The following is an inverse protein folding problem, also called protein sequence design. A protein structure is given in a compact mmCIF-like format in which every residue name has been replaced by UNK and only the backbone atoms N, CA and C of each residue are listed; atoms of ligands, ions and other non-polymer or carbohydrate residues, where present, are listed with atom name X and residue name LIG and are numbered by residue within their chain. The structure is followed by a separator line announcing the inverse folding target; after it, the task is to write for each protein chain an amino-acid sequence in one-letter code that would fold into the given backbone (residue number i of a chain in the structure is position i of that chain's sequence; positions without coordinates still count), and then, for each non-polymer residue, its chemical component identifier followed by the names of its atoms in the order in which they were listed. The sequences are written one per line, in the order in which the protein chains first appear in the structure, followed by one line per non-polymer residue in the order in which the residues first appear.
data_IF_717576167408
#
_entry.id   IF_717576167408
#
_cell.length_a   1.000
_cell.length_b   1.000
_cell.length_c   1.000
_cell.angle_alpha   90.00
_cell.angle_beta   90.00
_cell.angle_gamma   90.00
#
_symmetry.space_group_name_H-M   'P 1'
#
loop_
_entity.id
_entity.type
_entity.pdbx_description
1 polymer ?
#
# COMPACT_ATOMS: atom_id res chain seq x y z
N UNK A 1 -95.12 -50.22 32.63
CA UNK A 1 -94.42 -49.27 31.89
C UNK A 1 -93.16 -49.25 31.69
N UNK A 2 -92.22 -49.99 30.92
CA UNK A 2 -90.72 -50.21 30.90
C UNK A 2 -90.09 -49.01 30.52
N UNK A 3 -89.29 -48.61 30.89
CA UNK A 3 -88.06 -47.82 30.59
C UNK A 3 -86.85 -48.06 30.77
N UNK A 4 -86.30 -48.84 29.54
CA UNK A 4 -84.73 -49.24 29.46
C UNK A 4 -83.85 -48.10 29.70
N UNK A 5 -82.67 -47.92 30.59
CA UNK A 5 -81.74 -47.40 30.50
C UNK A 5 -80.83 -47.77 30.00
N UNK A 6 -79.89 -47.36 28.93
CA UNK A 6 -78.76 -47.08 28.09
C UNK A 6 -77.87 -47.16 28.81
N UNK A 7 -76.88 -48.05 28.88
CA UNK A 7 -75.48 -47.90 29.29
C UNK A 7 -74.93 -47.25 28.36
N UNK A 8 -74.23 -45.97 28.46
CA UNK A 8 -73.24 -45.47 27.40
C UNK A 8 -71.44 -45.36 28.28
N UNK A 9 -71.20 -46.67 27.44
CA UNK A 9 -69.59 -46.56 27.22
C UNK A 9 -68.51 -46.20 26.93
N UNK A 10 -67.53 -45.14 27.75
CA UNK A 10 -67.02 -44.38 27.11
C UNK A 10 -65.57 -44.71 26.88
N UNK A 11 -65.26 -44.77 25.61
CA UNK A 11 -64.04 -45.58 25.36
C UNK A 11 -63.22 -44.52 25.18
N UNK A 12 -61.89 -44.58 26.04
CA UNK A 12 -61.02 -42.80 26.34
C UNK A 12 -59.81 -43.67 25.14
N UNK A 13 -59.62 -43.05 23.83
CA UNK A 13 -58.14 -43.33 23.38
C UNK A 13 -57.38 -42.62 23.83
N UNK A 14 -56.17 -43.15 24.54
CA UNK A 14 -54.98 -42.29 24.33
C UNK A 14 -54.26 -42.52 23.37
N UNK A 15 -54.31 -40.62 22.82
CA UNK A 15 -53.81 -40.58 21.38
C UNK A 15 -52.02 -40.09 21.66
N UNK A 16 -51.09 -41.17 21.59
CA UNK A 16 -49.94 -41.16 21.75
C UNK A 16 -49.49 -40.39 20.81
N UNK A 17 -48.83 -38.75 21.23
CA UNK A 17 -48.20 -37.87 20.32
C UNK A 17 -46.54 -38.46 20.08
N UNK A 18 -46.15 -39.00 18.95
CA UNK A 18 -45.04 -39.24 18.86
C UNK A 18 -44.20 -38.23 18.57
N UNK A 19 -43.52 -36.95 19.24
CA UNK A 19 -42.72 -35.87 18.76
C UNK A 19 -41.63 -36.88 18.23
N UNK A 20 -41.61 -37.02 16.82
CA UNK A 20 -40.24 -36.80 15.82
C UNK A 20 -39.83 -34.79 15.96
N UNK A 21 -39.01 -35.06 16.24
CA UNK A 21 -38.04 -34.12 16.70
C UNK A 21 -37.16 -34.08 15.79
N UNK A 22 -37.58 -33.25 14.53
CA UNK A 22 -37.13 -33.00 12.61
C UNK A 22 -36.15 -32.26 13.22
N UNK A 23 -34.50 -33.02 13.41
CA UNK A 23 -33.11 -32.85 13.00
C UNK A 23 -32.96 -32.18 11.85
N UNK A 24 -33.44 -30.69 11.65
CA UNK A 24 -33.26 -30.46 10.61
C UNK A 24 -31.57 -30.01 10.30
N UNK A 25 -30.66 -30.56 9.44
CA UNK A 25 -29.57 -30.54 9.85
C UNK A 25 -29.39 -28.63 9.35
N UNK A 26 -28.50 -28.32 10.52
CA UNK A 26 -28.34 -26.75 10.13
C UNK A 26 -27.46 -26.69 9.21
N UNK A 27 -28.01 -25.70 8.25
CA UNK A 27 -27.05 -25.59 7.21
C UNK A 27 -26.55 -24.70 7.32
N UNK A 28 -24.90 -24.98 7.72
CA UNK A 28 -23.44 -24.65 7.56
C UNK A 28 -23.45 -24.28 6.00
N UNK A 29 -24.60 -23.35 6.18
CA UNK A 29 -24.41 -22.68 4.51
C UNK A 29 -23.10 -22.03 4.84
N UNK A 30 -22.01 -22.55 3.78
CA UNK A 30 -21.07 -21.81 3.52
C UNK A 30 -20.97 -20.33 2.98
N UNK A 31 -20.67 -19.79 4.45
CA UNK A 31 -20.53 -18.22 3.98
C UNK A 31 -19.67 -17.74 3.62
N UNK A 32 -19.97 -16.86 1.86
CA UNK A 32 -19.10 -17.05 1.52
C UNK A 32 -18.61 -15.34 2.17
N UNK A 33 -17.63 -14.97 2.85
CA UNK A 33 -17.43 -14.23 3.22
C UNK A 33 -16.58 -12.91 1.96
N UNK A 34 -16.86 -11.58 1.85
CA UNK A 34 -15.95 -11.13 0.99
C UNK A 34 -15.20 -10.29 1.92
N UNK A 35 -13.68 -9.58 1.33
CA UNK A 35 -13.02 -8.86 1.54
C UNK A 35 -13.21 -7.77 0.86
N UNK A 36 -13.35 -6.09 0.73
CA UNK A 36 -13.00 -5.22 -0.28
C UNK A 36 -11.31 -4.70 0.78
N UNK A 37 -10.42 -5.13 -0.44
CA UNK A 37 -9.32 -4.61 -0.63
C UNK A 37 -8.79 -3.61 -1.67
N UNK A 38 -8.55 -2.01 -0.88
CA UNK A 38 -8.28 -0.72 -1.61
C UNK A 38 -6.86 -1.17 -0.96
N UNK A 39 -6.18 -1.02 -2.09
CA UNK A 39 -4.59 -0.84 -2.18
C UNK A 39 -4.12 0.00 -3.41
N UNK A 40 -2.54 0.73 -3.58
CA UNK A 40 -1.91 1.67 -4.07
C UNK A 40 -1.97 0.19 -5.30
N UNK A 41 -1.19 1.04 -6.52
CA UNK A 41 -0.66 0.31 -7.33
C UNK A 41 0.06 -0.77 -7.55
N UNK A 42 1.32 -0.78 -7.12
CA UNK A 42 2.49 -0.97 -7.17
C UNK A 42 2.51 -2.36 -6.87
N UNK A 43 1.63 -2.92 -5.40
CA UNK A 43 1.52 -4.43 -5.02
C UNK A 43 0.79 -5.07 -5.59
N UNK A 44 0.14 -4.94 -6.94
CA UNK A 44 -1.12 -5.50 -7.24
C UNK A 44 -0.82 -7.11 -7.47
N UNK A 45 0.52 -7.00 -8.40
CA UNK A 45 0.92 -8.94 -8.58
C UNK A 45 1.00 -9.40 -7.91
N UNK A 46 1.90 -8.96 -6.38
CA UNK A 46 1.87 -9.60 -4.94
C UNK A 46 0.39 -10.12 -4.25
N UNK A 47 -0.69 -9.41 -4.47
CA UNK A 47 -1.52 -9.36 -4.18
C UNK A 47 -2.60 -10.61 -4.49
N UNK A 48 -2.21 -10.59 -6.73
CA UNK A 48 -3.34 -11.26 -6.67
C UNK A 48 -2.63 -12.26 -7.51
N UNK A 49 -1.37 -12.55 -7.95
CA UNK A 49 -1.03 -13.98 -7.93
C UNK A 49 -0.44 -14.53 -6.83
N UNK A 50 -0.14 -14.02 -5.16
CA UNK A 50 0.17 -14.92 -4.30
C UNK A 50 -0.55 -14.91 -2.83
N UNK A 51 -0.56 -14.06 -2.67
CA UNK A 51 -0.82 -13.01 -1.49
C UNK A 51 -2.39 -13.79 -1.12
N UNK A 52 -3.70 -13.08 -1.75
CA UNK A 52 -4.94 -13.38 -1.85
C UNK A 52 -5.01 -15.22 -2.27
N UNK A 53 -4.76 -15.86 -3.15
CA UNK A 53 -4.64 -16.87 -3.19
C UNK A 53 -4.13 -17.79 -1.94
N UNK A 54 -3.20 -17.66 -1.68
CA UNK A 54 -2.49 -18.52 -0.32
C UNK A 54 -3.42 -18.24 0.59
N UNK A 55 -3.96 -16.75 0.77
CA UNK A 55 -4.34 -16.41 2.06
C UNK A 55 -5.86 -16.98 2.15
N UNK A 56 -6.52 -16.96 1.32
CA UNK A 56 -7.67 -17.95 0.57
C UNK A 56 -7.69 -19.69 1.05
N UNK A 57 -6.80 -19.82 0.67
CA UNK A 57 -6.43 -21.47 0.95
C UNK A 57 -5.96 -22.11 2.38
N UNK A 58 -5.03 -20.93 3.17
CA UNK A 58 -5.06 -21.24 4.63
C UNK A 58 -6.46 -20.72 5.69
N UNK A 59 -7.31 -19.94 4.63
CA UNK A 59 -8.47 -19.38 5.83
C UNK A 59 -9.36 -20.64 5.42
N UNK A 60 -9.57 -21.24 4.37
CA UNK A 60 -10.38 -22.00 3.98
C UNK A 60 -10.23 -23.75 5.35
N UNK A 61 -8.52 -23.71 4.97
CA UNK A 61 -7.94 -24.96 5.97
C UNK A 61 -8.44 -24.89 7.40
N UNK A 62 -8.11 -23.63 7.92
CA UNK A 62 -8.43 -23.24 9.16
C UNK A 62 -9.75 -23.29 9.49
N UNK A 63 -10.54 -22.68 9.10
CA UNK A 63 -11.86 -22.43 9.44
C UNK A 63 -13.40 -23.36 8.65
N UNK A 64 -12.60 -23.99 7.50
CA UNK A 64 -13.92 -24.21 6.60
C UNK A 64 -14.62 -23.38 5.65
N UNK A 65 -14.23 -22.04 5.96
CA UNK A 65 -15.13 -21.08 5.61
C UNK A 65 -14.40 -20.72 3.91
N UNK A 66 -15.32 -20.31 2.88
CA UNK A 66 -14.42 -19.39 1.70
C UNK A 66 -14.16 -17.83 2.07
N UNK A 67 -13.58 -17.54 1.12
CA UNK A 67 -13.44 -16.27 1.35
C UNK A 67 -13.20 -15.96 0.21
N UNK A 68 -13.43 -14.31 -0.52
CA UNK A 68 -13.93 -13.50 -1.85
C UNK A 68 -12.98 -12.48 -2.09
N UNK A 69 -12.64 -11.81 -2.44
CA UNK A 69 -11.73 -10.18 -2.29
C UNK A 69 -12.38 -9.51 -3.97
N UNK A 70 -12.95 -8.42 -3.79
CA UNK A 70 -13.27 -7.79 -4.51
C UNK A 70 -11.52 -6.70 -4.19
N UNK A 71 -11.29 -5.72 -5.29
CA UNK A 71 -9.84 -5.43 -5.41
C UNK A 71 -9.99 -3.84 -6.05
N UNK A 72 -9.25 -2.91 -5.63
CA UNK A 72 -9.14 -1.49 -6.29
C UNK A 72 -8.06 -1.34 -6.01
N UNK A 73 -7.08 -0.80 -7.13
CA UNK A 73 -5.84 -0.67 -7.24
C UNK A 73 -5.73 1.27 -7.89
N UNK A 74 -5.52 2.03 -7.20
CA UNK A 74 -5.12 3.02 -7.58
C UNK A 74 -4.34 4.11 -7.07
N UNK A 75 -3.75 5.48 -7.29
CA UNK A 75 -2.65 5.90 -6.77
C UNK A 75 -3.66 6.28 -5.12
N UNK A 76 -2.41 5.98 -4.54
CA UNK A 76 -2.71 5.87 -3.19
C UNK A 76 -3.41 7.19 -2.06
N UNK A 77 -3.32 8.40 -2.75
CA UNK A 77 -4.12 9.51 -2.23
C UNK A 77 -4.99 9.25 -3.02
N UNK A 78 -5.50 9.11 -3.90
CA UNK A 78 -6.49 8.89 -5.09
C UNK A 78 -7.77 7.67 -4.30
N UNK A 79 -7.13 6.82 -3.63
CA UNK A 79 -7.49 5.68 -3.43
C UNK A 79 -7.99 5.98 -1.55
N UNK A 80 -7.36 6.92 -0.70
CA UNK A 80 -7.66 7.21 0.72
C UNK A 80 -8.73 8.51 0.51
N UNK A 81 -9.07 9.29 -0.63
CA UNK A 81 -10.02 9.66 -0.92
C UNK A 81 -11.30 8.72 -1.19
N UNK A 82 -11.13 8.15 -2.03
CA UNK A 82 -12.01 7.34 -2.76
C UNK A 82 -12.89 6.88 -0.97
N UNK A 83 -12.25 6.05 -0.25
CA UNK A 83 -12.67 5.94 1.20
C UNK A 83 -13.21 6.81 1.70
N UNK A 84 -12.56 7.59 2.32
CA UNK A 84 -13.13 8.91 3.02
C UNK A 84 -14.81 9.40 2.03
N UNK A 85 -14.79 9.54 0.56
CA UNK A 85 -16.18 9.53 -0.61
C UNK A 85 -17.11 8.77 -0.14
N UNK A 86 -16.75 7.12 0.41
CA UNK A 86 -17.37 6.45 0.60
C UNK A 86 -17.52 4.66 -0.19
N UNK A 87 -16.12 4.45 -0.67
CA UNK A 87 -15.97 3.31 -1.12
C UNK A 87 -15.72 2.79 0.43
N UNK A 88 -16.68 1.57 0.06
CA UNK A 88 -16.83 0.64 1.12
C UNK A 88 -15.33 -0.12 1.96
N UNK A 89 -14.28 0.06 1.69
CA UNK A 89 -13.28 -1.17 1.55
C UNK A 89 -13.14 -1.22 3.25
N UNK A 90 -12.63 -2.87 3.36
CA UNK A 90 -12.74 -3.12 4.69
C UNK A 90 -11.19 -3.27 4.82
N UNK A 91 -9.71 -2.96 3.58
CA UNK A 91 -8.64 -2.94 4.11
C UNK A 91 -8.24 -1.64 3.11
N UNK A 92 -7.45 -0.88 3.84
CA UNK A 92 -7.27 0.12 2.84
C UNK A 92 -5.27 -0.72 3.50
N UNK A 93 -4.68 -0.87 2.00
CA UNK A 93 -3.08 -1.18 2.04
C UNK A 93 -2.58 0.19 0.72
N UNK A 94 -2.10 1.30 1.52
CA UNK A 94 -1.62 2.21 0.94
C UNK A 94 0.13 2.62 1.05
N UNK A 95 0.08 3.68 0.30
CA UNK A 95 1.89 3.80 0.36
C UNK A 95 2.57 4.43 0.85
N UNK A 96 1.84 5.47 2.06
CA UNK A 96 2.26 6.02 3.05
C UNK A 96 1.01 6.27 4.61
N UNK A 97 2.01 6.84 5.00
CA UNK A 97 1.10 6.56 6.44
C UNK A 97 0.00 8.25 6.46
N UNK A 98 0.23 8.83 6.27
CA UNK A 98 -0.49 10.25 5.23
C UNK A 98 -1.85 9.90 4.88
N UNK A 99 -1.82 9.00 4.46
CA UNK A 99 -3.15 8.84 3.54
C UNK A 99 -4.09 7.63 4.46
N UNK A 100 -2.96 7.08 5.24
CA UNK A 100 -4.32 6.00 6.16
C UNK A 100 -4.34 7.58 7.50
N UNK A 101 -3.84 8.40 7.88
CA UNK A 101 -4.40 9.22 8.87
C UNK A 101 -5.09 9.93 8.03
N UNK A 102 -5.68 10.10 6.85
CA UNK A 102 -6.22 10.88 6.35
C UNK A 102 -8.04 10.09 6.39
N UNK A 103 -8.09 8.81 6.22
CA UNK A 103 -8.58 7.99 6.65
C UNK A 103 -9.47 7.40 8.10
N UNK A 104 -8.33 8.06 8.84
CA UNK A 104 -8.29 8.03 10.58
C UNK A 104 -8.78 9.15 11.09
N UNK A 105 -8.48 10.52 10.42
CA UNK A 105 -9.16 11.57 10.47
C UNK A 105 -10.46 11.58 10.26
N UNK A 106 -11.14 11.14 9.47
CA UNK A 106 -12.54 10.82 8.51
C UNK A 106 -13.41 10.01 9.99
N UNK A 107 -12.64 9.42 10.75
CA UNK A 107 -13.37 8.79 12.17
C UNK A 107 -13.70 7.20 10.89
N UNK A 108 -13.44 6.80 10.01
CA UNK A 108 -13.18 5.30 9.45
C UNK A 108 -12.62 4.40 9.77
N UNK A 109 -11.21 4.65 10.38
CA UNK A 109 -10.35 4.03 10.83
C UNK A 109 -10.23 4.32 12.71
N UNK A 110 -10.67 3.63 13.56
CA UNK A 110 -10.97 3.85 14.88
C UNK A 110 -10.25 3.33 15.84
N UNK A 111 -9.31 2.09 15.19
CA UNK A 111 -8.36 1.75 16.29
C UNK A 111 -7.05 2.37 15.98
N UNK A 112 -5.78 2.21 17.24
CA UNK A 112 -4.57 2.55 16.71
C UNK A 112 -4.08 1.58 15.83
N UNK A 113 -4.09 1.78 14.68
CA UNK A 113 -3.24 0.98 13.63
C UNK A 113 -1.76 1.23 14.02
N UNK A 114 -0.99 1.64 14.69
CA UNK A 114 0.60 2.06 14.55
C UNK A 114 0.65 0.61 15.50
N UNK A 115 -0.31 0.43 16.53
CA UNK A 115 0.32 -1.00 17.39
C UNK A 115 0.39 -2.16 17.03
N UNK A 116 0.09 -2.22 15.67
CA UNK A 116 0.84 -3.44 15.02
C UNK A 116 1.93 -4.15 14.77
N UNK A 117 2.57 -5.04 14.77
CA UNK A 117 3.69 -5.24 14.76
C UNK A 117 4.33 -4.21 13.38
N UNK A 118 5.86 -3.67 13.60
CA UNK A 118 6.34 -2.78 12.29
C UNK A 118 5.31 -1.04 12.46
N UNK A 119 5.32 -0.99 13.81
CA UNK A 119 4.21 0.37 13.46
C UNK A 119 3.08 -0.07 12.22
N UNK A 120 2.56 -1.32 11.86
CA UNK A 120 1.22 -1.27 10.72
C UNK A 120 2.13 -1.34 9.40
N UNK A 121 3.51 -0.98 9.48
CA UNK A 121 3.87 -1.56 8.14
C UNK A 121 4.03 -3.04 7.54
N UNK A 122 3.80 -3.19 6.22
CA UNK A 122 3.66 -4.65 5.62
C UNK A 122 4.94 -4.71 4.48
N UNK A 123 5.33 -3.32 3.92
CA UNK A 123 6.69 -3.53 3.16
C UNK A 123 7.25 -2.13 3.37
N UNK A 124 8.65 -2.70 2.72
CA UNK A 124 9.45 -1.47 2.49
C UNK A 124 9.68 -1.09 1.30
N UNK A 125 10.49 -0.34 0.75
CA UNK A 125 11.12 -0.13 -0.51
C UNK A 125 12.19 1.02 -0.35
N UNK A 126 12.97 1.71 -1.72
CA UNK A 126 13.69 2.88 -1.72
C UNK A 126 13.25 3.34 -2.73
N UNK A 127 13.61 4.97 -3.02
CA UNK A 127 13.18 6.03 -4.02
C UNK A 127 14.67 5.17 -4.97
N UNK A 128 14.27 4.80 -6.39
CA UNK A 128 15.24 4.83 -7.18
C UNK A 128 15.42 5.26 -8.74
N UNK A 129 16.23 5.27 -9.19
CA UNK A 129 16.20 5.64 -10.75
C UNK A 129 15.78 4.22 -11.73
N UNK A 130 14.90 4.10 -12.82
CA UNK A 130 14.82 3.72 -13.75
C UNK A 130 15.24 4.25 -15.27
N UNK A 131 16.48 3.50 -15.74
CA UNK A 131 17.11 3.88 -16.85
C UNK A 131 16.95 3.27 -17.66
N UNK A 132 17.30 3.30 -19.27
CA UNK A 132 17.23 2.24 -20.36
C UNK A 132 18.88 1.31 -20.07
N UNK A 133 18.04 0.55 -20.48
CA UNK A 133 19.73 -0.56 -20.44
C UNK A 133 20.89 -0.42 -20.77
N UNK A 134 21.91 -0.37 -20.12
CA UNK A 134 23.25 -0.13 -20.39
C UNK A 134 23.61 1.54 -20.28
N UNK A 135 22.54 2.09 -19.24
CA UNK A 135 22.44 3.55 -19.08
C UNK A 135 23.28 4.19 -19.90
N UNK A 136 22.80 4.54 -21.24
CA UNK A 136 23.42 5.43 -22.33
C UNK A 136 23.82 6.89 -21.83
N UNK A 137 23.07 7.37 -20.93
CA UNK A 137 22.99 8.77 -20.79
C UNK A 137 23.71 9.28 -19.24
N UNK A 138 24.34 8.01 -18.43
CA UNK A 138 25.50 7.81 -17.31
C UNK A 138 24.83 8.30 -16.39
N UNK A 139 23.51 7.98 -15.98
CA UNK A 139 23.01 8.93 -14.89
C UNK A 139 23.31 7.74 -13.01
N UNK A 140 23.35 8.29 -12.62
CA UNK A 140 23.99 8.00 -11.07
C UNK A 140 23.21 8.28 -10.18
N UNK A 141 23.12 9.63 -10.21
CA UNK A 141 22.98 10.53 -8.71
C UNK A 141 22.36 11.50 -9.36
N UNK A 142 21.37 12.05 -8.44
CA UNK A 142 20.35 13.15 -8.37
C UNK A 142 20.77 14.58 -9.22
N UNK A 143 21.84 15.18 -9.13
CA UNK A 143 22.79 16.02 -10.26
C UNK A 143 22.45 15.67 -11.77
N UNK A 144 22.28 14.44 -12.01
CA UNK A 144 22.20 14.11 -13.57
C UNK A 144 21.33 14.48 -14.01
N UNK A 145 20.01 14.34 -12.87
CA UNK A 145 19.17 14.61 -13.52
C UNK A 145 18.60 15.96 -13.68
N UNK A 146 19.61 16.99 -13.27
CA UNK A 146 19.44 17.99 -13.72
C UNK A 146 19.92 19.07 -14.97
N UNK A 147 20.68 17.61 -15.34
CA UNK A 147 21.57 18.45 -16.89
C UNK A 147 20.18 18.69 -17.86
N UNK A 148 20.79 19.46 -18.29
CA UNK A 148 19.85 19.89 -19.78
C UNK A 148 19.42 19.10 -20.85
N UNK A 149 18.09 18.92 -21.33
CA UNK A 149 17.98 17.86 -21.81
C UNK A 149 17.22 16.42 -21.51
N UNK A 150 17.93 16.01 -20.40
CA UNK A 150 17.52 15.08 -19.72
C UNK A 150 16.05 14.96 -19.39
N UNK A 151 14.92 13.86 -20.05
CA UNK A 151 13.49 13.80 -19.99
C UNK A 151 13.59 12.93 -18.46
N UNK A 152 12.51 13.27 -17.44
CA UNK A 152 12.65 13.28 -15.91
C UNK A 152 11.16 12.42 -16.09
N UNK A 153 10.78 11.71 -15.69
CA UNK A 153 9.25 10.81 -15.14
C UNK A 153 9.00 10.50 -13.83
N UNK A 154 8.14 11.16 -12.81
CA UNK A 154 7.35 10.48 -11.74
C UNK A 154 6.12 10.73 -11.67
N UNK A 155 5.25 10.62 -10.69
CA UNK A 155 4.19 10.55 -10.66
C UNK A 155 3.40 12.09 -10.52
N UNK A 156 2.31 12.39 -10.20
CA UNK A 156 1.75 13.24 -9.05
C UNK A 156 1.67 13.21 -7.73
N UNK A 157 1.88 13.95 -6.92
CA UNK A 157 1.51 14.08 -5.69
C UNK A 157 0.37 14.32 -5.09
N UNK A 158 -0.39 14.65 -5.94
CA UNK A 158 -2.25 15.48 -6.02
C UNK A 158 -3.08 13.84 -5.88
N UNK A 159 -2.30 12.99 -6.63
CA UNK A 159 -2.90 11.67 -6.53
C UNK A 159 -2.12 10.03 -6.09
N UNK A 160 -0.86 10.29 -5.97
CA UNK A 160 0.12 9.24 -6.19
C UNK A 160 0.73 9.68 -4.50
N UNK A 161 0.75 8.68 -4.01
CA UNK A 161 1.21 8.36 -2.28
C UNK A 161 3.23 8.30 -3.25
N UNK A 162 3.56 7.60 -3.94
CA UNK A 162 4.89 7.31 -4.42
C UNK A 162 5.90 8.70 -5.21
N UNK A 163 4.92 9.34 -5.96
CA UNK A 163 5.36 10.76 -6.02
C UNK A 163 5.87 11.56 -4.50
N UNK A 164 4.87 11.67 -3.61
CA UNK A 164 5.03 12.18 -2.63
C UNK A 164 6.71 11.50 -1.58
N UNK A 165 6.63 10.46 -2.28
CA UNK A 165 8.37 9.51 -1.63
C UNK A 165 9.18 10.10 -2.65
N UNK A 166 8.91 9.89 -4.10
CA UNK A 166 9.55 10.39 -5.18
C UNK A 166 10.25 12.06 -4.82
N UNK A 167 9.48 12.87 -4.52
CA UNK A 167 9.93 14.36 -4.41
C UNK A 167 10.36 14.78 -2.90
N UNK A 168 10.24 13.76 -1.92
CA UNK A 168 10.61 13.87 -0.52
C UNK A 168 12.49 13.18 -0.56
N UNK A 169 12.51 12.21 -1.26
CA UNK A 169 13.55 11.60 -1.93
C UNK A 169 14.79 12.74 -2.37
N UNK A 170 14.20 13.48 -3.26
CA UNK A 170 14.75 14.41 -3.68
C UNK A 170 15.16 15.84 -2.82
N UNK A 171 13.84 16.23 -2.14
CA UNK A 171 14.17 17.48 -1.51
C UNK A 171 15.05 16.62 -0.06
N UNK A 172 15.21 15.82 0.27
CA UNK A 172 16.37 14.88 1.47
C UNK A 172 17.44 14.89 1.01
N UNK A 173 17.67 13.93 -0.55
CA UNK A 173 18.93 14.43 -0.59
C UNK A 173 19.49 15.80 -1.26
N UNK A 174 19.12 16.47 -1.07
CA UNK A 174 19.56 17.82 -1.11
C UNK A 174 20.13 18.01 0.34
N UNK A 175 19.11 17.83 1.26
CA UNK A 175 19.82 18.45 2.67
C UNK A 175 21.22 17.71 3.14
N UNK A 176 20.18 15.92 2.50
CA UNK A 176 21.63 15.07 2.93
C UNK A 176 22.80 15.69 2.36
N UNK A 177 23.63 15.81 1.07
CA UNK A 177 24.38 16.49 0.58
C UNK A 177 25.30 17.89 0.98
N UNK A 178 24.09 18.49 1.63
CA UNK A 178 24.28 19.87 2.25
C UNK A 178 25.27 19.18 4.17
N UNK A 179 24.61 18.51 4.26
CA UNK A 179 25.15 17.90 5.72
C UNK A 179 25.96 17.15 5.65
N UNK A 180 26.43 16.91 4.67
CA UNK A 180 27.41 15.77 4.57
C UNK A 180 29.11 16.54 3.94
N UNK A 181 28.39 17.92 3.54
CA UNK A 181 29.49 18.66 3.10
C UNK A 181 30.16 19.94 4.25
N UNK A 182 29.16 19.63 4.68
CA UNK A 182 28.62 21.05 6.43
C UNK A 182 28.70 21.10 7.48
N UNK A 183 28.60 19.60 7.53
CA UNK A 183 27.47 18.98 8.74
C UNK A 183 26.57 19.90 9.41
N UNK A 184 25.52 20.29 8.33
CA UNK A 184 24.22 20.99 9.29
C UNK A 184 23.18 20.60 7.81
N UNK A 185 21.82 20.18 8.13
CA UNK A 185 21.01 20.10 6.81
C UNK A 185 21.01 22.23 6.29
N UNK A 186 20.77 22.02 4.71
CA UNK A 186 20.26 23.09 4.27
C UNK A 186 18.83 22.80 3.75
N UNK A 187 18.20 23.55 3.74
CA UNK A 187 16.85 24.08 3.11
C UNK A 187 16.86 24.23 1.42
N UNK A 188 17.80 25.64 1.42
CA UNK A 188 17.58 25.98 0.22
C UNK A 188 18.54 24.95 -0.84
N UNK A 189 19.17 24.18 -0.32
CA UNK A 189 20.12 23.29 -1.39
C UNK A 189 19.14 22.01 -1.47
N UNK A 190 18.25 21.55 -0.54
CA UNK A 190 17.05 20.57 -1.33
C UNK A 190 15.79 21.39 -1.70
N UNK A 191 15.90 22.87 -2.00
CA UNK A 191 14.89 23.53 -2.81
C UNK A 191 15.13 23.75 -4.30
N UNK A 192 16.36 24.05 -4.44
CA UNK A 192 17.78 24.31 -5.39
C UNK A 192 17.83 22.91 -6.30
N UNK A 193 17.78 21.72 -5.65
CA UNK A 193 17.81 20.11 -6.33
C UNK A 193 16.44 20.28 -6.65
N UNK A 194 15.41 20.05 -6.43
CA UNK A 194 14.31 19.91 -6.67
C UNK A 194 13.32 21.19 -7.34
N UNK A 195 14.12 21.84 -7.75
CA UNK A 195 13.56 23.19 -8.48
C UNK A 195 14.64 22.38 -9.95
N UNK A 196 15.56 22.60 -9.42
CA UNK A 196 16.26 22.16 -11.02
C UNK A 196 15.79 20.71 -11.92
N UNK A 197 15.74 19.56 -11.14
CA UNK A 197 14.75 18.17 -11.33
C UNK A 197 13.67 18.55 -12.28
N UNK A 198 12.79 19.34 -11.79
CA UNK A 198 11.19 19.44 -11.64
C UNK A 198 10.88 20.37 -13.19
N UNK A 199 12.42 21.02 -13.35
CA UNK A 199 12.49 21.60 -14.83
C UNK A 199 12.40 20.68 -15.96
N UNK A 200 13.02 19.38 -15.64
CA UNK A 200 13.46 18.30 -16.55
C UNK A 200 12.19 17.67 -16.61
N UNK A 201 11.15 17.33 -15.98
CA UNK A 201 9.88 16.53 -15.61
C UNK A 201 9.09 17.03 -16.87
N UNK A 202 8.99 15.76 -17.40
CA UNK A 202 8.03 15.89 -18.94
C UNK A 202 6.78 15.92 -18.50
N UNK A 203 6.46 14.43 -17.81
CA UNK A 203 4.85 14.39 -17.33
C UNK A 203 4.53 13.44 -16.17
N UNK A 204 3.61 13.99 -15.11
CA UNK A 204 3.63 13.66 -13.99
C UNK A 204 2.17 12.73 -14.14
N UNK A 205 2.51 11.46 -14.58
CA UNK A 205 1.15 10.41 -14.13
C UNK A 205 0.23 10.19 -13.01
N UNK A 206 -0.64 9.48 -12.91
CA UNK A 206 -2.05 9.75 -12.07
C UNK A 206 -0.90 8.63 -11.05
N UNK A 207 -0.54 7.98 -11.19
CA UNK A 207 0.42 6.79 -9.98
C UNK A 207 1.84 6.70 -10.42
N UNK A 208 2.27 6.15 -9.97
CA UNK A 208 3.61 4.81 -10.15
C UNK A 208 3.61 3.94 -11.23
N UNK A 209 3.00 3.33 -11.20
CA UNK A 209 2.41 2.33 -12.16
C UNK A 209 2.21 2.76 -13.58
N UNK A 210 1.68 4.33 -14.01
CA UNK A 210 1.71 4.72 -15.12
C UNK A 210 2.62 5.39 -15.37
N UNK A 211 3.70 6.22 -14.66
CA UNK A 211 4.91 6.62 -14.78
C UNK A 211 5.93 5.78 -15.19
N UNK A 212 5.42 4.35 -14.68
CA UNK A 212 6.13 3.04 -15.30
C UNK A 212 5.89 2.77 -17.23
N UNK A 213 4.77 2.69 -16.90
CA UNK A 213 3.91 2.37 -18.28
C UNK A 213 4.56 3.71 -19.73
N UNK A 214 4.25 5.26 -18.97
CA UNK A 214 5.09 5.86 -19.90
C UNK A 214 6.51 5.99 -20.13
N UNK A 215 7.42 5.50 -19.35
CA UNK A 215 8.37 5.50 -19.66
C UNK A 215 9.08 4.03 -20.61
N UNK A 216 8.13 3.03 -20.14
CA UNK A 216 7.87 1.80 -21.36
C UNK A 216 8.14 1.93 -22.55
N UNK A 217 6.84 2.95 -22.86
CA UNK A 217 6.65 3.34 -24.22
C UNK A 217 7.55 4.33 -24.69
N UNK A 218 8.95 5.00 -23.87
CA UNK A 218 9.91 5.31 -24.56
C UNK A 218 10.02 7.13 -24.33
N UNK A 219 9.19 7.13 -23.84
CA UNK A 219 8.86 8.89 -23.01
C UNK A 219 9.37 8.92 -21.93
N UNK A 220 10.47 9.71 -22.08
CA UNK A 220 11.60 10.33 -20.71
C UNK A 220 12.93 8.84 -20.90
N UNK A 221 13.86 9.43 -20.68
CA UNK A 221 15.37 8.91 -19.93
C UNK A 221 15.52 8.38 -18.91
N UNK A 222 14.55 8.91 -18.06
CA UNK A 222 14.86 8.55 -17.03
C UNK A 222 13.48 8.61 -15.67
N UNK A 223 13.03 7.19 -15.29
CA UNK A 223 11.90 7.38 -13.78
C UNK A 223 12.49 7.51 -12.77
N UNK A 224 11.90 8.22 -12.40
CA UNK A 224 12.09 8.10 -10.27
C UNK A 224 11.31 7.32 -9.86
N UNK A 225 11.49 6.40 -8.83
CA UNK A 225 10.08 5.24 -8.55
C UNK A 225 10.59 4.69 -8.01
N UNK A 226 9.77 3.96 -6.86
CA UNK A 226 9.90 3.11 -6.11
C UNK A 226 11.15 1.46 -7.01
N UNK A 227 11.96 1.40 -6.16
CA UNK A 227 12.90 0.17 -6.40
C UNK A 227 11.99 -1.23 -6.65
N UNK A 228 11.28 -1.71 -6.15
CA UNK A 228 10.27 -2.82 -6.67
C UNK A 228 9.42 -2.53 -7.58
N UNK A 229 9.18 -1.48 -8.24
CA UNK A 229 8.57 -1.27 -9.74
C UNK A 229 9.73 -1.90 -10.77
N UNK A 230 10.69 -1.26 -10.49
CA UNK A 230 11.65 -1.65 -11.87
C UNK A 230 12.42 -3.12 -11.36
N UNK A 231 12.25 -3.86 -9.98
CA UNK A 231 12.80 -5.13 -10.24
C UNK A 231 11.64 -5.93 -10.55
N UNK A 232 10.29 -5.69 -10.19
CA UNK A 232 9.01 -6.24 -11.15
C UNK A 232 8.95 -6.49 -12.72
N UNK A 233 9.58 -5.61 -13.36
CA UNK A 233 9.98 -5.43 -14.49
C UNK A 233 10.89 -6.35 -15.04
N UNK A 234 12.44 -6.00 -14.35
CA UNK A 234 12.97 -6.88 -14.85
C UNK A 234 13.22 -8.35 -14.27
N UNK A 235 11.82 -9.10 -13.34
CA UNK A 235 11.73 -10.45 -12.98
C UNK A 235 11.49 -11.33 -14.73
N UNK A 236 10.95 -10.57 -15.60
CA UNK A 236 11.14 -11.68 -16.57
C UNK A 236 12.00 -11.15 -17.77
N UNK A 237 12.35 -10.23 -18.06
CA UNK A 237 13.36 -9.66 -18.57
C UNK A 237 14.18 -8.32 -17.95
N UNK A 238 15.58 -8.57 -17.84
CA UNK A 238 16.68 -7.28 -17.45
C UNK A 238 16.17 -6.20 -18.50
N UNK A 239 14.97 -4.88 -18.66
CA UNK A 239 15.09 -4.60 -19.62
C UNK A 239 15.26 -2.82 -19.34
N UNK A 240 15.73 -2.38 -17.97
CA UNK A 240 16.33 -1.14 -17.12
C UNK A 240 17.46 -1.56 -16.22
N UNK A 241 18.48 -0.60 -16.03
CA UNK A 241 19.22 -0.69 -15.32
C UNK A 241 18.68 -0.16 -13.87
N UNK A 242 18.64 -0.82 -12.90
CA UNK A 242 18.25 0.42 -11.70
C UNK A 242 19.42 0.95 -10.77
N UNK A 243 19.20 2.08 -10.79
CA UNK A 243 20.43 2.94 -10.26
C UNK A 243 19.88 3.27 -9.21
N UNK A 244 20.73 3.12 -7.69
CA UNK A 244 20.54 3.37 -6.24
C UNK A 244 21.18 5.26 -5.81
N UNK A 245 20.89 6.04 -6.02
CA UNK A 245 21.68 7.24 -5.54
C UNK A 245 22.01 6.80 -4.50
N UNK A 246 23.36 7.83 -4.00
CA UNK A 246 23.95 7.57 -2.44
C UNK A 246 22.62 8.25 -1.58
N UNK A 247 22.40 9.17 -2.01
CA UNK A 247 21.14 9.71 -0.77
C UNK A 247 20.38 9.05 -1.22
N UNK A 248 19.06 8.24 -0.90
CA UNK A 248 17.63 8.03 -0.47
C UNK A 248 16.71 8.05 0.29
N UNK A 249 15.37 8.06 0.55
CA UNK A 249 14.76 7.69 1.36
C UNK A 249 14.22 6.30 1.45
N UNK A 250 14.35 5.54 2.64
CA UNK A 250 13.50 4.34 3.18
C UNK A 250 11.84 4.74 2.60
N UNK A 251 11.21 3.95 1.94
CA UNK A 251 9.94 3.81 1.87
C UNK A 251 9.11 2.95 2.55
N UNK A 252 8.12 3.06 3.08
CA UNK A 252 7.18 2.30 4.47
C UNK A 252 5.92 2.30 4.30
N UNK A 253 5.34 1.43 3.61
CA UNK A 253 4.00 1.26 3.18
C UNK A 253 2.96 0.59 4.04
N UNK A 254 2.21 1.38 4.86
CA UNK A 254 1.27 0.55 5.93
C UNK A 254 -0.39 -0.17 5.08
N UNK A 255 -0.20 -0.62 6.45
CA UNK A 255 -1.67 -1.53 6.23
C UNK A 255 -2.56 -1.18 7.60
N UNK A 256 -3.83 -0.62 6.96
CA UNK A 256 -5.19 -0.46 8.33
C UNK A 256 -6.49 -1.20 7.81
N UNK A 257 -7.44 -1.69 8.79
CA UNK A 257 -8.72 -1.99 8.57
C UNK A 257 -9.23 -0.51 8.89
N UNK A 258 -10.53 -0.96 8.02
CA UNK A 258 -11.52 0.58 7.29
C UNK A 258 -12.52 0.15 8.86
N UNK A 259 -12.28 0.10 10.37
CA UNK A 259 -13.43 -0.52 10.88
C UNK A 259 -14.37 -0.18 10.94
N UNK A 260 -15.08 0.88 10.41
CA UNK A 260 -17.00 1.76 9.93
C UNK A 260 -16.91 0.62 8.91
N UNK A 261 -16.38 -0.11 7.94
CA UNK A 261 -16.69 -1.11 6.87
C UNK A 261 -16.91 -2.13 7.43
N UNK A 262 -15.77 -2.35 8.20
CA UNK A 262 -15.78 -3.70 8.35
C UNK A 262 -16.78 -4.21 9.70
N UNK A 263 -17.35 -3.18 10.42
CA UNK A 263 -18.23 -3.62 11.35
C UNK A 263 -19.96 -3.63 10.41
N UNK A 264 -19.52 -2.90 9.81
CA UNK A 264 -21.39 -2.91 8.68
C UNK A 264 -21.21 -4.01 7.65
N UNK A 265 -20.22 -4.67 7.22
CA UNK A 265 -19.85 -5.78 6.66
C UNK A 265 -19.48 -7.44 7.40
N UNK A 266 -19.93 -6.92 8.68
CA UNK A 266 -19.60 -8.41 9.97
C UNK A 266 -18.92 -9.27 9.47
N UNK A 267 -17.47 -8.28 9.04
CA UNK A 267 -16.75 -9.51 8.44
C UNK A 267 -14.95 -9.33 9.24
N UNK A 268 -15.10 -8.86 10.37
CA UNK A 268 -13.82 -8.72 11.23
C UNK A 268 -13.21 -9.57 11.53
N UNK A 269 -13.53 -10.63 11.56
CA UNK A 269 -12.49 -12.03 12.16
C UNK A 269 -11.45 -11.91 10.65
N UNK A 270 -12.39 -12.44 9.48
CA UNK A 270 -11.68 -12.49 8.78
C UNK A 270 -10.60 -11.84 8.01
N UNK A 271 -11.19 -10.68 8.15
CA UNK A 271 -10.30 -8.49 7.83
C UNK A 271 -9.43 -8.83 8.62
N UNK A 272 -9.23 -8.80 10.15
CA UNK A 272 -8.17 -8.88 11.18
C UNK A 272 -6.89 -10.29 10.89
N UNK A 273 -7.88 -11.68 10.64
CA UNK A 273 -6.74 -12.52 10.03
C UNK A 273 -6.05 -12.34 8.35
N UNK A 274 -6.96 -11.39 7.60
CA UNK A 274 -5.64 -11.18 6.53
C UNK A 274 -4.72 -10.32 6.84
N UNK A 275 -5.22 -8.83 7.37
CA UNK A 275 -4.02 -8.12 7.93
C UNK A 275 -2.91 -8.56 8.37
N UNK A 276 -3.25 -9.64 9.66
CA UNK A 276 -2.22 -9.88 10.44
C UNK A 276 -1.26 -11.26 9.81
N UNK A 277 -2.17 -12.04 8.67
CA UNK A 277 -1.67 -12.28 7.57
C UNK A 277 -0.34 -12.09 6.52
N UNK A 278 -0.36 -10.49 6.11
CA UNK A 278 0.18 -9.56 5.54
C UNK A 278 1.84 -9.84 6.14
N UNK A 279 1.46 -9.77 7.40
CA UNK A 279 3.21 -9.58 8.07
C UNK A 279 3.40 -10.76 8.70
N UNK A 280 2.87 -12.31 7.74
CA UNK A 280 3.55 -13.45 8.05
C UNK A 280 4.84 -13.59 7.62
N UNK A 281 5.74 -14.45 7.79
CA UNK A 281 6.77 -14.39 6.73
C UNK A 281 6.49 -15.00 5.39
N UNK A 282 5.36 -16.17 5.15
CA UNK A 282 4.91 -16.42 4.07
C UNK A 282 4.65 -15.34 3.20
N UNK A 283 3.75 -14.45 3.57
CA UNK A 283 2.97 -13.42 3.20
C UNK A 283 5.05 -12.28 2.72
N UNK A 284 5.46 -12.23 3.67
CA UNK A 284 6.77 -11.37 3.57
C UNK A 284 7.71 -11.97 2.48
N UNK A 285 7.80 -13.10 2.36
CA UNK A 285 8.61 -13.71 0.92
C UNK A 285 7.92 -14.04 -0.31
N UNK A 286 6.33 -13.98 -0.21
CA UNK A 286 5.87 -13.32 -1.60
C UNK A 286 5.99 -11.66 -1.84
N UNK A 287 5.78 -10.78 -0.88
CA UNK A 287 6.70 -9.45 -1.26
C UNK A 287 7.70 -9.41 -1.46
N UNK A 288 9.05 -10.28 -1.14
CA UNK A 288 9.95 -9.91 -1.07
C UNK A 288 10.31 -10.58 -2.63
N UNK A 289 9.85 -11.81 -3.03
CA UNK A 289 9.70 -12.38 -4.43
C UNK A 289 9.57 -10.76 -5.80
N UNK A 290 8.17 -10.37 -5.51
CA UNK A 290 7.90 -9.14 -6.43
C UNK A 290 8.78 -7.85 -6.11
N UNK A 291 9.67 -8.01 -5.24
CA UNK A 291 10.96 -6.56 -5.24
C UNK A 291 10.88 -5.63 -4.22
N UNK A 292 9.73 -6.04 -3.14
CA UNK A 292 9.66 -5.12 -1.86
C UNK A 292 10.30 -5.77 -0.64
N UNK A 293 11.25 -4.59 -0.13
CA UNK A 293 11.75 -5.07 1.07
C UNK A 293 10.41 -5.38 1.81
N UNK A 294 11.02 -6.54 2.72
CA UNK A 294 10.40 -7.46 3.61
C UNK A 294 10.59 -6.65 5.03
N UNK A 295 9.58 -6.58 6.18
CA UNK A 295 9.59 -5.62 7.28
C UNK A 295 10.31 -7.24 8.37
N UNK A 296 9.91 -8.66 8.07
CA UNK A 296 10.22 -9.81 8.23
C UNK A 296 11.95 -9.89 8.65
N UNK A 297 12.08 -9.64 9.81
CA UNK A 297 13.62 -10.15 10.15
C UNK A 297 14.16 -11.40 9.90
N UNK A 298 13.60 -12.14 9.17
CA UNK A 298 13.96 -13.99 8.54
C UNK A 298 14.18 -13.23 7.20
N UNK A 299 12.91 -12.81 6.73
CA UNK A 299 13.21 -12.81 5.25
C UNK A 299 13.88 -11.65 5.06
N UNK A 300 14.02 -10.96 5.74
CA UNK A 300 15.41 -9.72 5.16
C UNK A 300 16.44 -9.99 5.11
N UNK A 301 16.80 -11.43 6.39
CA UNK A 301 18.22 -11.75 6.22
C UNK A 301 18.54 -13.35 4.69
N UNK A 302 17.13 -13.73 4.43
CA UNK A 302 17.16 -14.52 3.55
C UNK A 302 17.34 -13.41 2.02
N UNK A 303 16.85 -12.45 1.76
CA UNK A 303 17.06 -11.79 0.75
C UNK A 303 17.74 -10.58 0.47
N UNK A 304 19.12 -9.87 1.89
CA UNK A 304 19.93 -9.20 1.90
C UNK A 304 20.71 -8.87 0.81
N UNK A 305 21.00 -9.78 0.04
CA UNK A 305 21.81 -10.06 -1.46
C UNK A 305 20.81 -9.25 -2.65
N UNK A 306 19.60 -9.31 -2.53
CA UNK A 306 18.77 -8.69 -3.69
C UNK A 306 18.33 -7.43 -3.55
N UNK A 307 18.85 -6.94 -2.23
CA UNK A 307 18.56 -5.01 -1.84
C UNK A 307 19.66 -4.66 -1.21
N UNK A 308 20.27 -3.75 -2.14
CA UNK A 308 21.48 -3.19 -2.13
C UNK A 308 21.26 -2.36 -0.57
N UNK A 309 21.93 -1.88 0.19
CA UNK A 309 21.99 -0.70 0.91
C UNK A 309 22.22 0.43 0.15
N UNK A 310 21.72 1.88 0.07
CA UNK A 310 22.18 3.32 -0.03
C UNK A 310 23.44 3.72 0.76
N UNK A 311 24.08 4.14 0.52
CA UNK A 311 25.42 4.77 0.97
C UNK A 311 24.82 5.91 2.14
N UNK A 312 23.87 6.63 2.15
CA UNK A 312 23.03 7.46 2.69
C UNK A 312 21.33 7.44 2.84
N UNK A 313 21.31 5.97 3.67
CA UNK A 313 19.66 6.19 3.76
C UNK A 313 19.01 6.63 4.65
N UNK A 314 18.02 7.71 4.22
CA UNK A 314 17.31 7.79 5.66
C UNK A 314 15.93 7.81 5.19
N UNK A 315 15.02 8.06 6.55
CA UNK A 315 13.69 7.67 6.71
C UNK A 315 12.74 9.20 6.68
N UNK A 316 11.41 8.87 6.76
CA UNK A 316 10.89 10.06 6.61
C UNK A 316 10.79 11.25 8.12
N UNK A 317 11.76 10.65 9.25
CA UNK A 317 11.84 11.33 10.21
C UNK A 317 12.86 12.28 10.47
N UNK A 318 14.22 11.88 9.22
CA UNK A 318 15.19 12.86 8.45
C UNK A 318 14.49 14.51 8.47
N UNK A 319 12.80 14.06 7.58
CA UNK A 319 12.19 15.49 7.26
C UNK A 319 11.26 15.82 8.13
N UNK A 320 11.51 15.38 9.46
CA UNK A 320 10.56 15.67 10.67
C UNK A 320 8.98 15.16 10.61
N UNK A 321 8.83 14.01 9.88
CA UNK A 321 7.76 12.99 9.58
C UNK A 321 6.65 13.79 8.85
N UNK A 322 5.72 12.91 8.58
CA UNK A 322 4.93 13.40 7.44
C UNK A 322 4.41 14.37 7.67
N UNK A 323 3.89 14.83 8.81
CA UNK A 323 2.99 16.15 9.15
C UNK A 323 4.30 17.24 8.71
N UNK A 324 5.07 17.59 9.23
CA UNK A 324 5.86 18.20 8.79
C UNK A 324 6.45 18.33 7.19
N UNK A 325 6.79 17.00 6.63
CA UNK A 325 6.53 16.95 5.40
C UNK A 325 5.60 17.24 4.66
N UNK A 326 4.45 17.33 4.87
CA UNK A 326 2.89 17.52 4.47
C UNK A 326 3.19 19.22 4.34
N UNK A 327 3.27 19.84 5.58
CA UNK A 327 2.97 21.48 5.25
C UNK A 327 4.25 22.10 4.66
N UNK A 328 5.44 21.32 5.31
CA UNK A 328 6.90 22.12 4.19
C UNK A 328 6.85 22.11 3.06
N UNK A 329 6.66 21.05 2.80
CA UNK A 329 6.61 20.52 0.93
C UNK A 329 5.38 20.77 0.11
N UNK A 330 4.49 20.47 0.99
CA UNK A 330 3.38 20.14 0.01
C UNK A 330 2.37 21.12 0.21
N UNK A 331 2.74 21.78 1.24
CA UNK A 331 1.10 22.94 2.15
C UNK A 331 1.12 24.29 0.85
N UNK A 332 0.32 25.38 1.76
CA UNK A 332 0.03 26.46 0.37
C UNK A 332 1.88 27.40 -0.23
N UNK A 333 2.70 26.95 1.25
CA UNK A 333 3.62 28.08 0.95
C UNK A 333 4.82 26.90 1.16
N UNK A 334 4.39 25.66 0.72
CA UNK A 334 5.53 24.22 0.38
C UNK A 334 6.53 24.60 -0.84
N UNK A 335 7.47 24.20 -0.65
CA UNK A 335 8.47 24.39 -1.49
C UNK A 335 8.05 23.64 -2.95
N UNK A 336 7.29 22.31 -2.89
CA UNK A 336 7.47 21.77 -4.21
C UNK A 336 5.80 22.62 -4.66
N UNK A 337 4.93 22.86 -3.88
CA UNK A 337 3.94 24.27 -4.56
C UNK A 337 4.20 25.35 -4.88
N UNK A 338 4.86 25.87 -4.13
CA UNK A 338 5.88 26.87 -4.48
C UNK A 338 6.49 27.12 -6.19
N UNK A 339 7.46 25.94 -6.22
CA UNK A 339 7.97 25.68 -7.09
C UNK A 339 6.97 24.93 -8.52
N UNK A 340 6.08 24.75 -8.56
CA UNK A 340 4.97 24.46 -9.64
C UNK A 340 4.10 24.94 -9.84
N UNK A 341 3.53 25.91 -8.39
CA UNK A 341 3.52 27.36 -8.57
C UNK A 341 4.11 28.78 -9.28
N UNK A 342 4.83 28.43 -10.03
CA UNK A 342 6.06 29.47 -10.16
C UNK A 342 6.08 30.76 -9.34
N UNK A 343 5.22 30.77 -7.66
CA UNK A 343 6.03 31.31 -6.83
C UNK A 343 6.93 31.49 -6.04
N UNK A 344 7.80 32.50 -6.34
CA UNK A 344 9.11 33.10 -5.82
C UNK A 344 9.13 32.54 -4.35
N UNK A 345 9.94 31.71 -3.78
CA UNK A 345 10.10 31.91 -2.15
C UNK A 345 10.14 32.82 -1.58
N UNK A 346 9.34 33.07 -0.19
CA UNK A 346 9.41 34.30 0.35
C UNK A 346 10.65 33.82 1.36
#
# INVERSE_FOLDING_TARGET
MSTKGRKLTVATFVLLFLLTACNQPVDTGSSNTQIMLAAYTVPKEAYQKEIIPAFQKQWKEKTGQTVTFKESYVGSGAQARAIVNGLEADVAALSLEGDIETIHKAGLITHDWKQRPHNGMITRSVVAFGVKKGNPLTIREWQDLTKPGIAVLYPSPRTSGGAMWDINAIYGAGLKMAEMETGKKDPDRGRELLSAIQKNVKVMDNSGRESMTTFEKGLGDVVVTYENELLLRNMEQPLYDVIYPKATILIENPVALVDKNVDKHGNRAVVEAFVAYLQSTEAQRAFAKYGFRPVDPTVMAETKDKFPEPEWLFDIDYLGGWATASEQIYGPQGVWTGIVEGKKGS
#
